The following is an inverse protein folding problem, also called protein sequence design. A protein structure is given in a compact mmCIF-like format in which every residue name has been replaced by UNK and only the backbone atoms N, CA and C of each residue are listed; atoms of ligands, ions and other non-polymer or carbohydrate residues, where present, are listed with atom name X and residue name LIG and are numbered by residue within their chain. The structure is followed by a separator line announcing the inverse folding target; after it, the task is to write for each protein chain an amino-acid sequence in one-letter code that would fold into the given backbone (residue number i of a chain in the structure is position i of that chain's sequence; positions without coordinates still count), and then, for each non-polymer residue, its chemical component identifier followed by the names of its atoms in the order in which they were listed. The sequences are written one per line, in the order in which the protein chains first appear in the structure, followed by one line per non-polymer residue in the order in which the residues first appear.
data_IF_471073012902
#
_entry.id   IF_471073012902
#
_cell.length_a   1.000
_cell.length_b   1.000
_cell.length_c   1.000
_cell.angle_alpha   90.00
_cell.angle_beta   90.00
_cell.angle_gamma   90.00
#
_symmetry.space_group_name_H-M   'P 1'
#
loop_
_entity.id
_entity.type
_entity.pdbx_description
1 polymer ?
#
# COMPACT_ATOMS: atom_id res chain seq x y z
N UNK A 1 -1.88 -5.74 -13.43
CA UNK A 1 -1.95 -4.16 -12.73
C UNK A 1 -2.88 -3.03 -13.30
N UNK A 2 -3.16 -3.10 -14.42
CA UNK A 2 -3.96 -2.09 -15.18
C UNK A 2 -5.30 -2.48 -15.14
N UNK A 3 -5.39 -4.18 -15.66
CA UNK A 3 -6.94 -4.29 -15.54
C UNK A 3 -7.55 -4.02 -14.80
N UNK A 4 -6.91 -4.45 -13.00
CA UNK A 4 -7.38 -4.63 -12.25
C UNK A 4 -7.15 -3.00 -11.16
N UNK A 5 -6.52 -1.98 -11.67
CA UNK A 5 -6.58 -0.65 -11.75
C UNK A 5 -5.73 -0.64 -10.12
N UNK A 6 -4.42 -1.47 -10.44
CA UNK A 6 -3.80 -1.88 -8.60
C UNK A 6 -2.33 -1.39 -9.39
N UNK A 7 -1.92 -0.55 -8.16
CA UNK A 7 -0.28 -0.16 -8.25
C UNK A 7 0.80 -1.12 -7.56
N UNK A 8 0.33 -2.23 -7.30
CA UNK A 8 1.32 -3.22 -6.44
C UNK A 8 0.57 -4.26 -6.50
N UNK A 9 1.86 -5.63 -6.86
CA UNK A 9 0.70 -6.83 -5.75
C UNK A 9 1.55 -7.74 -4.80
N UNK A 10 1.50 -8.33 -4.22
CA UNK A 10 1.95 -9.24 -2.96
C UNK A 10 2.60 -10.40 -3.37
N UNK A 11 3.60 -10.75 -3.48
CA UNK A 11 4.28 -11.71 -3.82
C UNK A 11 4.00 -12.50 -2.48
N UNK A 12 3.45 -14.47 -2.62
CA UNK A 12 3.50 -15.04 -1.99
C UNK A 12 4.12 -16.53 -2.25
N UNK A 13 4.53 -16.74 -1.24
CA UNK A 13 5.64 -18.09 -1.51
C UNK A 13 4.56 -19.30 -0.33
N UNK A 14 4.03 -19.99 -0.84
CA UNK A 14 2.99 -20.42 -0.03
C UNK A 14 2.43 -19.74 0.63
N UNK A 15 2.04 -19.51 1.85
CA UNK A 15 0.75 -18.61 2.26
C UNK A 15 1.61 -17.43 3.29
N UNK A 16 2.84 -17.16 2.75
CA UNK A 16 3.94 -16.34 3.60
C UNK A 16 4.25 -15.06 2.54
N UNK A 17 4.25 -14.05 2.73
CA UNK A 17 4.27 -12.71 2.09
C UNK A 17 6.28 -12.87 1.43
N UNK A 18 6.56 -12.90 0.55
CA UNK A 18 7.91 -12.85 0.16
C UNK A 18 8.26 -11.61 -0.38
N UNK A 19 7.45 -11.28 -0.76
CA UNK A 19 7.79 -9.99 -1.11
C UNK A 19 6.80 -8.89 -2.12
N UNK A 20 7.08 -7.82 -2.13
CA UNK A 20 5.63 -6.62 -2.83
C UNK A 20 6.73 -6.93 -4.27
N UNK A 21 6.02 -6.23 -5.02
CA UNK A 21 6.26 -5.90 -6.82
C UNK A 21 5.14 -4.62 -7.44
N UNK A 22 5.59 -3.43 -7.57
CA UNK A 22 5.09 -2.51 -7.96
C UNK A 22 5.16 -2.15 -9.65
N UNK A 23 4.35 -1.21 -10.22
CA UNK A 23 4.74 -1.24 -11.38
C UNK A 23 6.28 0.26 -11.77
N UNK A 24 5.99 0.56 -10.90
CA UNK A 24 7.76 1.07 -10.65
C UNK A 24 8.90 0.04 -10.87
N UNK A 25 8.51 -1.25 -10.06
CA UNK A 25 9.43 -2.42 -9.84
C UNK A 25 9.76 -2.96 -11.19
N UNK A 26 8.60 -3.03 -12.06
CA UNK A 26 8.32 -3.52 -13.61
C UNK A 26 9.00 -2.76 -14.53
N UNK A 27 8.68 -1.16 -14.40
CA UNK A 27 9.79 -0.56 -15.48
C UNK A 27 11.21 -0.34 -15.14
N UNK A 28 11.14 -0.15 -13.99
CA UNK A 28 12.64 -0.59 -13.20
C UNK A 28 13.56 -1.32 -14.18
N UNK A 29 13.08 -2.67 -13.95
CA UNK A 29 13.64 -3.83 -14.96
C UNK A 29 13.91 -3.71 -16.06
N UNK A 30 12.25 -3.40 -16.90
CA UNK A 30 12.22 -3.27 -18.23
C UNK A 30 13.57 -2.09 -18.69
N UNK A 31 13.83 -1.15 -17.90
CA UNK A 31 14.53 -0.24 -18.74
C UNK A 31 16.29 -0.90 -18.44
N UNK A 32 16.33 -1.89 -17.33
CA UNK A 32 17.67 -2.12 -16.91
C UNK A 32 17.62 -3.82 -17.95
N UNK A 33 16.56 -4.29 -18.31
CA UNK A 33 16.90 -5.52 -18.52
C UNK A 33 16.33 -5.38 -19.95
N UNK A 34 15.82 -4.61 -20.38
CA UNK A 34 15.16 -4.63 -21.90
C UNK A 34 14.03 -5.43 -22.16
N UNK A 35 13.50 -6.15 -23.10
CA UNK A 35 12.59 -7.31 -23.28
C UNK A 35 13.14 -8.71 -22.27
N UNK A 36 14.35 -8.68 -22.31
CA UNK A 36 14.51 -10.55 -21.51
C UNK A 36 14.51 -10.53 -19.91
N UNK A 37 14.03 -9.15 -19.61
CA UNK A 37 13.43 -8.57 -17.77
C UNK A 37 11.81 -9.58 -18.36
N UNK A 38 11.26 -9.35 -18.83
CA UNK A 38 9.72 -9.93 -19.19
C UNK A 38 10.16 -11.52 -19.00
N UNK A 39 11.34 -12.13 -19.50
CA UNK A 39 11.43 -13.80 -19.23
C UNK A 39 11.82 -13.82 -17.42
N UNK A 40 12.27 -13.08 -16.57
CA UNK A 40 12.21 -13.51 -15.32
C UNK A 40 11.51 -13.25 -14.59
N UNK A 41 12.24 -14.35 -13.15
CA UNK A 41 10.72 -14.75 -12.09
C UNK A 41 10.73 -13.55 -11.48
N UNK A 42 9.81 -13.24 -11.00
CA UNK A 42 9.42 -11.80 -10.45
C UNK A 42 10.26 -11.63 -8.87
N UNK A 43 10.40 -12.59 -8.52
CA UNK A 43 11.69 -12.73 -7.45
C UNK A 43 12.77 -11.51 -7.34
N UNK A 44 12.96 -11.94 -8.94
CA UNK A 44 14.37 -10.62 -9.28
C UNK A 44 14.00 -9.05 -9.39
N UNK A 45 12.73 -8.72 -9.36
CA UNK A 45 12.62 -7.49 -9.43
C UNK A 45 11.52 -7.01 -8.30
N UNK A 46 11.09 -7.72 -7.20
CA UNK A 46 10.25 -7.53 -5.68
C UNK A 46 10.96 -7.08 -4.76
N UNK A 47 10.71 -6.26 -4.42
CA UNK A 47 11.52 -5.85 -2.70
C UNK A 47 10.94 -7.08 -2.14
N UNK A 48 12.31 -7.53 -1.22
CA UNK A 48 12.17 -8.87 -0.13
C UNK A 48 11.71 -8.52 0.90
N UNK A 49 12.33 -7.23 1.62
CA UNK A 49 12.66 -6.65 3.00
C UNK A 49 11.11 -5.94 3.02
N UNK A 50 10.00 -6.30 3.46
CA UNK A 50 8.43 -5.66 3.20
C UNK A 50 8.36 -5.81 4.67
N UNK A 51 7.63 -4.24 4.69
CA UNK A 51 7.23 -3.90 6.04
C UNK A 51 5.66 -4.00 6.25
N UNK A 52 5.44 -4.84 7.30
CA UNK A 52 3.91 -4.70 7.35
C UNK A 52 3.10 -3.97 8.29
N UNK A 53 1.91 -3.96 7.82
CA UNK A 53 0.82 -3.18 8.56
C UNK A 53 0.30 -4.36 9.59
N UNK A 54 -0.57 -3.85 10.73
CA UNK A 54 -1.66 -4.76 11.36
C UNK A 54 -3.16 -4.45 11.44
N UNK A 55 -3.81 -5.26 11.11
CA UNK A 55 -5.92 -4.24 11.16
C UNK A 55 -5.36 -3.08 12.30
N UNK A 56 -4.98 -3.45 13.50
CA UNK A 56 -5.01 -2.18 14.76
C UNK A 56 -4.41 -1.18 14.66
N UNK A 57 -3.62 -0.53 13.18
CA UNK A 57 -2.67 0.21 13.30
C UNK A 57 -3.64 1.73 12.94
N UNK A 58 -3.46 2.90 13.48
CA UNK A 58 -3.83 3.95 12.90
C UNK A 58 -3.72 4.32 12.00
N UNK A 59 -4.73 4.75 10.80
CA UNK A 59 -4.15 5.52 9.64
C UNK A 59 -3.29 6.42 9.63
N UNK A 60 -3.55 7.18 10.96
CA UNK A 60 -2.02 8.12 10.94
C UNK A 60 -0.57 7.60 10.90
N UNK A 61 -0.86 6.33 11.78
CA UNK A 61 0.50 5.74 12.73
C UNK A 61 1.29 5.17 10.89
N UNK A 62 -0.07 4.63 10.06
CA UNK A 62 0.42 4.10 8.48
C UNK A 62 1.08 5.43 8.22
N UNK A 63 0.44 6.09 7.58
CA UNK A 63 0.85 7.06 6.93
C UNK A 63 2.65 7.72 7.16
N UNK A 64 2.56 7.74 8.28
CA UNK A 64 3.80 8.68 9.00
C UNK A 64 4.93 7.32 8.82
N UNK A 65 5.01 6.38 8.73
CA UNK A 65 5.31 5.41 8.80
C UNK A 65 5.92 5.09 6.91
N UNK A 66 5.16 4.92 5.89
CA UNK A 66 4.98 5.06 4.49
C UNK A 66 5.73 6.46 4.27
N UNK A 67 5.79 7.79 4.87
CA UNK A 67 5.98 8.84 5.15
C UNK A 67 7.46 8.90 4.96
N UNK A 68 7.86 7.98 6.16
CA UNK A 68 9.35 7.85 6.95
C UNK A 68 9.88 7.09 5.62
N UNK A 69 9.19 5.78 5.17
CA UNK A 69 9.98 5.07 4.27
C UNK A 69 9.76 4.88 2.66
N UNK A 70 9.59 6.37 2.63
CA UNK A 70 8.80 6.25 1.37
C UNK A 70 8.36 5.33 0.24
N UNK A 71 7.43 4.49 0.86
CA UNK A 71 6.88 3.59 0.21
C UNK A 71 5.14 3.88 -0.15
N UNK A 72 4.38 3.17 -0.70
CA UNK A 72 3.38 3.64 -1.46
C UNK A 72 2.29 2.89 -0.73
N UNK A 73 2.53 1.28 -0.52
CA UNK A 73 1.94 0.35 -0.30
C UNK A 73 2.22 -0.32 0.78
N UNK A 74 1.19 -1.09 1.64
CA UNK A 74 1.90 -1.73 2.45
C UNK A 74 0.93 -3.06 2.79
N UNK A 75 1.56 -4.53 2.55
CA UNK A 75 0.46 -5.56 2.87
C UNK A 75 -0.01 -5.34 4.45
N UNK A 76 -1.35 -6.10 4.49
CA UNK A 76 -1.20 -5.73 6.22
C UNK A 76 -1.77 -7.75 6.68
N UNK A 77 -1.18 -7.42 7.62
CA UNK A 77 -1.37 -9.37 7.91
C UNK A 77 -1.75 -8.94 9.57
N UNK A 78 -1.87 -10.30 9.71
CA UNK A 78 -2.85 -10.71 10.84
C UNK A 78 -2.56 -11.77 11.41
N UNK A 79 -1.54 -12.39 12.31
CA UNK A 79 -0.84 -13.45 12.72
C UNK A 79 -0.77 -14.26 11.51
N UNK A 80 0.93 -13.86 10.84
CA UNK A 80 1.37 -14.08 9.71
C UNK A 80 0.68 -14.68 8.23
N UNK A 81 -0.86 -14.21 8.52
CA UNK A 81 -1.03 -14.05 7.39
C UNK A 81 -1.33 -12.99 6.54
N UNK A 82 -1.74 -12.69 5.12
CA UNK A 82 -2.12 -11.28 4.40
C UNK A 82 -3.74 -11.09 4.66
N UNK A 83 -4.04 -10.31 4.64
CA UNK A 83 -5.39 -10.13 5.04
C UNK A 83 -6.03 -8.80 4.01
N UNK A 84 -5.34 -7.71 3.65
CA UNK A 84 -5.03 -6.91 3.04
C UNK A 84 -3.89 -6.67 2.49
N UNK A 85 -4.10 -5.50 1.16
CA UNK A 85 -3.12 -4.14 1.33
C UNK A 85 -3.38 -2.98 1.14
N UNK A 86 -2.97 -2.41 1.85
CA UNK A 86 -3.18 -0.71 1.58
C UNK A 86 -2.01 0.50 1.05
N UNK A 87 -2.78 1.18 0.08
CA UNK A 87 -2.01 2.01 -0.54
C UNK A 87 -2.02 3.49 -0.01
N UNK A 88 -0.81 4.27 0.10
CA UNK A 88 -0.97 5.71 0.34
C UNK A 88 -2.07 6.62 -0.14
N UNK A 89 -2.52 6.21 -1.25
CA UNK A 89 -4.13 6.69 -1.37
C UNK A 89 -5.46 6.39 -0.58
N UNK A 90 -5.58 5.24 -0.59
CA UNK A 90 -6.54 4.58 0.30
C UNK A 90 -6.55 5.45 1.55
N UNK A 91 -5.24 5.57 2.40
CA UNK A 91 -4.97 6.11 3.64
C UNK A 91 -5.59 7.73 3.65
N UNK A 92 -5.19 8.34 2.26
CA UNK A 92 -5.38 9.79 2.16
C UNK A 92 -6.70 10.15 2.11
N UNK A 93 -7.76 9.15 1.72
CA UNK A 93 -9.00 9.16 1.44
C UNK A 93 -9.40 9.16 2.56
N UNK A 94 -9.23 7.85 3.29
CA UNK A 94 -9.78 7.78 4.68
C UNK A 94 -9.76 9.23 5.49
N UNK A 95 -8.20 9.61 5.31
CA UNK A 95 -7.89 10.88 6.63
C UNK A 95 -8.89 11.79 5.79
N UNK A 96 -8.95 12.31 4.76
CA UNK A 96 -9.76 13.65 4.41
C UNK A 96 -11.25 13.19 4.98
N UNK A 97 -11.94 11.69 4.75
CA UNK A 97 -13.47 11.66 5.52
C UNK A 97 -13.35 12.23 6.33
N UNK A 98 -12.12 11.35 7.40
CA UNK A 98 -12.20 12.21 8.65
C UNK A 98 -12.26 13.56 9.00
N UNK A 99 -11.32 14.28 8.33
CA UNK A 99 -11.96 15.48 9.05
C UNK A 99 -12.78 16.46 7.98
N UNK A 100 -13.36 15.65 6.87
CA UNK A 100 -14.94 16.47 6.33
C UNK A 100 -15.99 16.44 7.41
N UNK A 101 -15.88 14.97 8.32
CA UNK A 101 -16.92 13.90 8.91
C UNK A 101 -16.64 15.40 10.23
N UNK A 102 -15.47 15.80 10.55
CA UNK A 102 -14.99 16.97 11.92
C UNK A 102 -15.31 17.60 11.72
N UNK A 103 -15.49 18.52 10.39
CA UNK A 103 -16.12 19.90 10.04
C UNK A 103 -17.30 20.19 9.52
N UNK A 104 -17.89 18.51 9.57
CA UNK A 104 -19.31 18.88 9.26
C UNK A 104 -20.12 18.64 10.89
N UNK A 105 -19.86 18.06 11.36
CA UNK A 105 -19.78 17.71 13.00
C UNK A 105 -20.29 19.39 13.38
N UNK A 106 -18.79 20.00 13.19
CA UNK A 106 -18.48 21.29 13.79
C UNK A 106 -19.76 21.76 13.50
N UNK A 107 -19.80 22.35 12.12
CA UNK A 107 -21.25 23.28 11.46
C UNK A 107 -22.44 23.03 12.09
N UNK A 108 -22.36 21.57 12.23
CA UNK A 108 -23.96 21.02 12.77
C UNK A 108 -24.08 21.85 13.99
N UNK A 109 -23.00 22.08 14.95
CA UNK A 109 -22.60 22.62 16.29
C UNK A 109 -23.20 23.63 16.48
N UNK A 110 -22.65 24.71 15.49
CA UNK A 110 -22.41 26.10 15.20
C UNK A 110 -24.16 26.49 15.41
N UNK A 111 -24.62 25.98 13.80
CA UNK A 111 -26.08 25.65 13.57
C UNK A 111 -26.53 25.72 14.33
N UNK A 112 -26.89 24.40 15.17
CA UNK A 112 -27.70 24.56 16.71
C UNK A 112 -27.52 25.42 17.69
N UNK A 113 -26.22 26.26 17.77
CA UNK A 113 -26.19 26.92 19.11
C UNK A 113 -27.12 28.48 18.74
#
# INVERSE_FOLDING_TARGET
MAAKDVGALVVLDAERVAGIVSERDVVRGLAEGGAAALGKPVSSIMTKDVLFAQPGETVDSLLSRMSDRRIRHLPVCQKDRLVGIVSIGDLVKSKISEVEAEADGLKAYIAAS
#
